data_IF_269671626829
#
_entry.id   IF_269671626829
#
_cell.length_a   1.000
_cell.length_b   1.000
_cell.length_c   1.000
_cell.angle_alpha   90.00
_cell.angle_beta   90.00
_cell.angle_gamma   90.00
#
_symmetry.space_group_name_H-M   'P 1'
#
loop_
_entity.id
_entity.type
_entity.pdbx_description
1 polymer ?
#
# COMPACT_ATOMS: atom_id res chain seq x y z
N UNK A 1 21.12 -2.40 -27.58
CA UNK A 1 20.72 -2.16 -26.18
C UNK A 1 20.42 -0.58 -25.95
N UNK A 2 21.14 0.31 -26.40
CA UNK A 2 20.81 1.70 -26.32
C UNK A 2 19.31 1.94 -27.41
N UNK A 3 19.45 1.41 -28.21
CA UNK A 3 17.60 1.15 -29.83
C UNK A 3 16.76 1.36 -28.50
N UNK A 4 16.42 0.26 -27.43
CA UNK A 4 15.40 -0.23 -26.83
C UNK A 4 15.25 0.77 -26.23
N UNK A 5 16.10 1.34 -25.44
CA UNK A 5 15.86 2.48 -24.54
C UNK A 5 15.27 4.26 -25.07
N UNK A 6 16.28 4.22 -26.13
CA UNK A 6 15.79 5.27 -27.00
C UNK A 6 13.92 5.32 -27.73
N UNK A 7 13.43 4.02 -27.82
CA UNK A 7 12.25 3.41 -28.40
C UNK A 7 11.49 3.27 -27.70
N UNK A 8 11.61 3.15 -26.00
CA UNK A 8 10.42 2.83 -25.10
C UNK A 8 10.29 3.88 -23.95
N UNK A 9 11.35 5.19 -24.31
CA UNK A 9 11.75 6.14 -23.15
C UNK A 9 10.71 6.86 -22.62
N UNK A 10 9.41 6.74 -23.58
CA UNK A 10 8.09 7.24 -22.75
C UNK A 10 7.13 6.34 -21.99
N UNK A 11 7.48 5.07 -22.02
CA UNK A 11 6.80 3.93 -21.73
C UNK A 11 7.76 3.87 -19.97
N UNK A 12 8.79 4.15 -19.60
CA UNK A 12 9.81 4.72 -18.85
C UNK A 12 9.41 5.44 -17.63
N UNK A 13 9.09 6.64 -19.05
CA UNK A 13 8.65 8.04 -18.11
C UNK A 13 7.47 7.58 -17.56
N UNK A 14 5.84 7.02 -17.94
CA UNK A 14 4.76 6.43 -17.50
C UNK A 14 5.45 5.50 -16.48
N UNK A 15 5.88 4.42 -16.26
CA UNK A 15 6.14 3.89 -15.01
C UNK A 15 6.74 4.42 -14.11
N UNK A 16 7.50 5.33 -14.31
CA UNK A 16 8.13 5.92 -13.16
C UNK A 16 7.41 7.15 -12.29
N UNK A 17 6.32 7.78 -13.78
CA UNK A 17 5.55 8.91 -13.12
C UNK A 17 4.45 7.90 -11.92
N UNK A 18 3.70 6.87 -12.58
CA UNK A 18 2.86 6.22 -11.93
C UNK A 18 3.84 5.77 -11.16
N UNK A 19 4.82 5.24 -10.48
CA UNK A 19 5.71 4.99 -9.32
C UNK A 19 5.80 6.14 -8.19
N UNK A 20 5.77 7.19 -9.04
CA UNK A 20 5.99 8.49 -7.79
C UNK A 20 4.51 8.53 -7.26
N UNK A 21 3.65 8.87 -8.34
CA UNK A 21 2.10 8.70 -7.68
C UNK A 21 1.39 7.75 -6.70
N UNK A 22 1.54 7.00 -6.82
CA UNK A 22 1.36 5.55 -6.06
C UNK A 22 2.00 5.62 -4.63
N UNK A 23 3.48 6.15 -4.79
CA UNK A 23 4.26 5.99 -3.47
C UNK A 23 3.89 7.63 -2.29
N UNK A 24 3.77 8.56 -2.91
CA UNK A 24 3.23 9.84 -2.82
C UNK A 24 1.58 9.59 -1.71
N UNK A 25 0.83 8.93 -2.38
CA UNK A 25 -0.50 8.54 -1.92
C UNK A 25 -0.50 7.14 -1.03
N UNK A 26 0.31 6.51 -1.04
CA UNK A 26 0.23 5.22 0.08
C UNK A 26 1.54 6.07 1.33
N UNK A 27 2.27 6.64 0.89
CA UNK A 27 3.38 7.48 2.09
C UNK A 27 1.79 8.33 2.90
N UNK A 28 1.29 9.12 1.93
CA UNK A 28 0.74 10.19 2.83
C UNK A 28 -0.62 9.29 3.58
N UNK A 29 -1.27 8.45 3.22
CA UNK A 29 -2.29 7.58 4.01
C UNK A 29 -1.52 6.94 5.01
N UNK A 30 -0.92 6.47 4.47
CA UNK A 30 0.33 5.31 5.91
C UNK A 30 0.86 6.15 6.64
N UNK A 31 1.63 7.57 6.69
CA UNK A 31 1.58 8.70 7.82
C UNK A 31 0.40 8.84 8.70
N UNK A 32 -0.79 9.16 7.76
CA UNK A 32 -1.88 9.52 8.69
C UNK A 32 -2.42 8.10 9.82
N UNK A 33 -2.70 7.32 8.81
CA UNK A 33 -3.35 5.78 9.82
C UNK A 33 -2.41 5.27 10.44
N UNK A 34 -1.12 5.15 10.56
CA UNK A 34 0.24 4.38 11.27
C UNK A 34 0.48 5.92 12.49
N UNK A 35 0.42 7.11 11.96
CA UNK A 35 0.65 8.24 13.66
C UNK A 35 -0.60 7.61 14.30
N UNK A 36 -2.18 7.50 13.73
CA UNK A 36 -2.94 7.14 14.96
C UNK A 36 -2.82 5.97 15.50
N UNK A 37 -2.23 5.23 14.99
CA UNK A 37 -2.20 4.32 16.02
C UNK A 37 -0.72 4.09 16.65
N UNK A 38 0.19 4.47 16.19
CA UNK A 38 0.84 4.93 17.43
C UNK A 38 0.62 5.77 18.55
N UNK A 39 0.08 6.91 18.07
CA UNK A 39 -0.74 7.70 19.46
C UNK A 39 -1.92 6.50 20.26
N UNK A 40 -2.32 5.55 20.08
CA UNK A 40 -3.11 4.85 20.27
C UNK A 40 -2.59 4.19 21.25
N UNK A 41 -1.20 3.73 21.04
CA UNK A 41 -0.75 3.07 21.75
C UNK A 41 -0.12 3.63 23.03
N UNK A 42 0.01 4.79 22.93
CA UNK A 42 0.55 5.59 24.51
C UNK A 42 -1.02 5.69 25.43
N UNK A 43 -1.94 5.69 25.24
CA UNK A 43 -3.61 5.94 26.23
C UNK A 43 -3.34 4.76 27.15
N UNK A 44 -3.84 5.32 28.13
CA UNK A 44 -3.61 4.57 30.05
C UNK A 44 -4.51 3.26 29.48
N UNK A 45 -5.75 3.01 28.75
CA UNK A 45 -6.45 1.81 28.58
C UNK A 45 -5.89 0.60 27.80
N UNK A 46 -5.90 -0.26 28.62
CA UNK A 46 -4.93 -1.03 28.66
C UNK A 46 -6.01 -2.05 27.43
N UNK A 47 -7.14 -1.34 26.78
CA UNK A 47 -8.03 -2.29 25.67
C UNK A 47 -7.86 -1.54 24.41
N UNK A 48 -6.93 -0.40 24.51
CA UNK A 48 -7.10 0.19 23.01
C UNK A 48 -5.33 0.03 23.12
N UNK A 49 -4.49 0.50 24.08
CA UNK A 49 -3.37 0.03 23.47
C UNK A 49 -3.12 -1.31 22.94
N UNK A 50 -4.07 -2.70 23.44
CA UNK A 50 -4.16 -4.13 22.89
C UNK A 50 -4.57 -4.39 21.82
N UNK A 51 -5.55 -3.11 21.15
CA UNK A 51 -5.98 -3.19 19.79
C UNK A 51 -4.74 -2.87 18.69
N UNK A 52 -4.34 -1.50 18.97
CA UNK A 52 -3.50 -1.11 18.45
C UNK A 52 -2.12 -1.94 18.14
N UNK A 53 -1.78 -2.89 19.24
CA UNK A 53 -0.74 -3.35 19.26
C UNK A 53 -1.05 -4.43 18.29
N UNK A 54 -1.76 -4.84 18.07
CA UNK A 54 -3.21 -6.38 17.20
C UNK A 54 -3.13 -5.54 15.89
N UNK A 55 -3.11 -4.70 16.03
CA UNK A 55 -3.16 -4.03 14.31
C UNK A 55 -1.68 -3.79 13.77
N UNK A 56 -1.13 -3.07 14.26
CA UNK A 56 0.51 -3.04 14.21
C UNK A 56 1.48 -4.19 13.87
N UNK A 57 1.46 -5.16 14.93
CA UNK A 57 2.21 -6.52 14.60
C UNK A 57 1.46 -7.18 13.39
N UNK A 58 0.15 -7.44 13.35
CA UNK A 58 -0.41 -7.79 12.34
C UNK A 58 0.15 -7.07 10.73
N UNK A 59 0.42 -6.29 10.41
CA UNK A 59 0.68 -5.41 9.41
C UNK A 59 1.97 -5.04 8.79
N UNK A 60 2.89 -5.62 10.08
CA UNK A 60 4.20 -5.59 10.56
C UNK A 60 4.75 -6.96 9.80
N UNK A 61 4.49 -7.87 10.19
CA UNK A 61 4.57 -9.25 10.08
C UNK A 61 3.89 -9.85 8.95
N UNK A 62 2.87 -9.60 7.92
CA UNK A 62 2.72 -9.75 6.72
C UNK A 62 3.57 -9.37 6.04
N UNK A 63 3.89 -10.25 4.49
CA UNK A 63 4.48 -9.58 3.50
C UNK A 63 3.44 -8.36 3.13
N UNK A 64 4.14 -7.07 2.38
CA UNK A 64 3.07 -6.37 1.49
C UNK A 64 2.52 -7.39 0.10
N UNK A 65 3.89 -8.52 -0.39
CA UNK A 65 3.02 -9.03 -1.52
C UNK A 65 1.76 -9.84 -1.16
N UNK A 66 1.85 -10.48 -0.06
CA UNK A 66 0.81 -10.84 0.24
C UNK A 66 -0.64 -9.84 0.37
N UNK A 67 -0.42 -9.08 0.93
CA UNK A 67 -1.56 -8.07 1.13
C UNK A 67 -1.50 -7.66 -0.14
N UNK A 68 -0.55 -7.08 -1.19
CA UNK A 68 -1.10 -7.26 -2.71
C UNK A 68 -1.51 -7.67 -3.42
N UNK A 69 -1.79 -8.94 -3.19
CA UNK A 69 -1.73 -10.22 -3.99
C UNK A 69 -3.62 -10.26 -3.25
N UNK A 70 -3.69 -9.89 -1.68
CA UNK A 70 -4.93 -10.27 -1.76
C UNK A 70 -6.08 -9.53 -1.85
N UNK A 71 -5.30 -7.58 -2.37
CA UNK A 71 -6.14 -6.61 -3.11
C UNK A 71 -6.35 -6.96 -4.63
N UNK A 72 -5.20 -7.21 -5.17
CA UNK A 72 -5.18 -7.70 -6.53
C UNK A 72 -6.00 -9.27 -7.04
N UNK A 73 -6.16 -10.03 -5.75
CA UNK A 73 -6.71 -11.59 -6.53
C UNK A 73 -8.46 -11.33 -5.65
N UNK A 74 -7.64 -11.66 -4.55
CA UNK A 74 -9.60 -11.85 -3.63
C UNK A 74 -10.42 -10.85 -3.80
N UNK A 75 -9.83 -9.39 -3.47
CA UNK A 75 -11.43 -8.54 -3.22
C UNK A 75 -11.46 -8.46 -4.60
N UNK A 76 -11.35 -8.42 -5.59
CA UNK A 76 -12.04 -8.75 -7.07
C UNK A 76 -12.90 -9.51 -7.28
N UNK A 77 -12.54 -10.53 -6.74
CA UNK A 77 -13.67 -11.89 -6.93
C UNK A 77 -14.78 -11.69 -6.18
N UNK A 78 -14.68 -11.75 -5.11
CA UNK A 78 -15.89 -11.42 -3.95
C UNK A 78 -16.44 -9.89 -3.23
N UNK A 79 -15.94 -9.29 -3.46
CA UNK A 79 -16.59 -8.08 -3.33
C UNK A 79 -16.62 -6.81 -4.11
N UNK A 80 -15.83 -6.07 -4.94
CA UNK A 80 -15.84 -5.43 -6.05
C UNK A 80 -14.82 -6.02 -7.38
N UNK A 81 -15.94 -5.52 -8.37
CA UNK A 81 -15.05 -5.80 -9.83
C UNK A 81 -14.10 -4.97 -10.04
N UNK A 82 -13.26 -4.53 -9.41
CA UNK A 82 -11.75 -3.89 -9.79
C UNK A 82 -10.91 -4.17 -10.87
N UNK A 83 -11.36 -3.96 -11.95
CA UNK A 83 -9.97 -4.38 -13.28
C UNK A 83 -8.79 -3.63 -12.50
N UNK A 84 -7.90 -4.81 -13.30
CA UNK A 84 -6.51 -4.70 -12.49
C UNK A 84 -5.79 -3.55 -12.74
N UNK A 85 -5.77 -2.61 -14.31
CA UNK A 85 -5.96 -1.60 -14.48
C UNK A 85 -6.88 -0.83 -15.39
N UNK A 86 -7.99 0.03 -15.11
CA UNK A 86 -8.46 1.24 -15.91
C UNK A 86 -6.78 2.00 -16.51
N UNK A 87 -5.71 0.91 -17.18
CA UNK A 87 -4.80 2.02 -17.59
C UNK A 87 -4.67 1.15 -18.75
#
# INVERSE_FOLDING_TARGET
MIHILSENWQTFLTGFENTILCSVIALFFSLIIGSIFAILQTVPSKLVRTIANIYIEIFRNIPLLVITMVFYVVVPQFFIKLSGFTA
#
